data_IF_541718509923
#
_entry.id   IF_541718509923
#
_cell.length_a   1.000
_cell.length_b   1.000
_cell.length_c   1.000
_cell.angle_alpha   90.00
_cell.angle_beta   90.00
_cell.angle_gamma   90.00
#
_symmetry.space_group_name_H-M   'P 1'
#
loop_
_entity.id
_entity.type
_entity.pdbx_description
1 polymer ?
#
# COMPACT_ATOMS: atom_id res chain seq x y z
N UNK A 1 -2.90 7.59 -13.14
CA UNK A 1 -1.57 8.02 -12.40
C UNK A 1 -1.34 6.38 -11.06
N UNK A 2 -0.50 5.82 -11.04
CA UNK A 2 0.09 4.71 -10.02
C UNK A 2 0.62 4.97 -9.15
N UNK A 3 0.12 4.97 -7.98
CA UNK A 3 0.37 5.62 -6.44
C UNK A 3 0.22 4.55 -5.26
N UNK A 4 0.73 4.99 -4.46
CA UNK A 4 0.62 4.51 -2.74
C UNK A 4 0.74 5.56 -2.27
N UNK A 5 -0.72 5.55 -1.51
CA UNK A 5 -0.97 7.37 -0.92
C UNK A 5 -1.21 6.57 0.83
N UNK A 6 -0.54 7.57 1.55
CA UNK A 6 -0.78 7.45 3.37
C UNK A 6 -0.70 8.30 4.04
N UNK A 7 -2.72 8.57 4.33
CA UNK A 7 -2.68 10.06 4.95
C UNK A 7 -2.29 9.77 6.50
N UNK A 8 -1.67 11.33 6.58
CA UNK A 8 -0.68 11.47 7.76
C UNK A 8 -1.89 11.05 9.29
N UNK A 9 -3.17 11.72 9.09
CA UNK A 9 -4.21 11.57 10.07
C UNK A 9 -6.01 11.34 9.49
N UNK A 10 -6.48 10.89 10.58
CA UNK A 10 -7.87 11.27 10.35
C UNK A 10 -8.68 11.60 9.49
N UNK A 11 -8.34 13.39 9.66
CA UNK A 11 -9.00 14.15 8.78
C UNK A 11 -8.77 14.15 7.17
N UNK A 12 -7.13 13.72 7.65
CA UNK A 12 -6.58 13.43 5.80
C UNK A 12 -7.38 12.21 5.23
N UNK A 13 -8.00 11.10 5.79
CA UNK A 13 -8.53 9.65 5.37
C UNK A 13 -9.50 10.44 5.05
N UNK A 14 -10.85 11.03 5.58
CA UNK A 14 -12.15 11.64 5.15
C UNK A 14 -11.70 12.40 3.93
N UNK A 15 -10.81 13.58 3.95
CA UNK A 15 -10.85 14.48 2.91
C UNK A 15 -10.44 13.95 1.87
N UNK A 16 -9.44 12.97 1.58
CA UNK A 16 -9.27 12.23 0.42
C UNK A 16 -10.74 10.90 0.25
N UNK A 17 -11.39 10.55 0.75
CA UNK A 17 -13.09 9.91 0.71
C UNK A 17 -13.56 10.53 -0.26
N UNK A 18 -13.57 12.10 -0.08
CA UNK A 18 -14.22 13.19 -0.29
C UNK A 18 -13.53 13.83 -2.19
N UNK A 19 -12.24 13.35 -2.22
CA UNK A 19 -11.76 13.45 -3.25
C UNK A 19 -11.20 15.47 -3.35
N UNK A 20 -10.91 15.32 -1.81
CA UNK A 20 -9.59 16.15 -1.47
C UNK A 20 -8.48 16.15 -1.21
N UNK A 21 -7.29 15.83 -1.65
CA UNK A 21 -6.37 15.58 -2.02
C UNK A 21 -5.32 16.89 -1.10
N UNK A 22 -4.87 16.44 0.10
CA UNK A 22 -3.79 18.10 0.64
C UNK A 22 -2.27 17.37 0.49
N UNK A 23 -1.62 17.70 -0.27
CA UNK A 23 0.17 17.16 -0.34
C UNK A 23 0.89 17.22 0.91
N UNK A 24 0.35 18.04 1.62
CA UNK A 24 0.95 18.53 3.45
C UNK A 24 0.27 17.21 4.06
N UNK A 25 -0.56 16.97 4.31
CA UNK A 25 -1.68 15.76 5.20
C UNK A 25 -1.49 14.15 3.98
N UNK A 26 -0.80 14.02 3.10
CA UNK A 26 -0.56 12.92 2.64
C UNK A 26 1.19 12.37 2.32
N UNK A 27 1.64 11.51 2.42
CA UNK A 27 2.70 10.68 1.55
C UNK A 27 2.39 10.14 0.87
N UNK A 28 2.53 10.52 -0.81
CA UNK A 28 2.23 9.62 -2.09
C UNK A 28 3.53 9.52 -2.69
N UNK A 29 3.15 8.14 -2.66
CA UNK A 29 4.38 7.50 -3.65
C UNK A 29 4.13 7.20 -5.23
N UNK A 30 4.45 8.39 -6.26
CA UNK A 30 4.77 7.22 -7.48
C UNK A 30 5.38 5.92 -7.70
N UNK A 31 4.37 5.45 -8.33
CA UNK A 31 4.75 4.31 -8.79
C UNK A 31 5.32 3.69 -10.51
N UNK A 32 6.18 3.10 -10.62
CA UNK A 32 6.71 2.74 -11.99
C UNK A 32 5.70 1.46 -12.51
N UNK A 33 5.20 1.71 -13.49
CA UNK A 33 4.48 0.67 -14.30
C UNK A 33 5.76 -0.74 -14.07
N UNK A 34 7.08 -0.54 -14.69
CA UNK A 34 7.96 -1.79 -14.81
C UNK A 34 8.23 -2.69 -13.22
N UNK A 35 8.35 -1.74 -12.01
CA UNK A 35 8.04 -2.21 -10.57
C UNK A 35 7.02 -2.71 -10.51
N UNK A 36 5.72 -2.12 -10.83
CA UNK A 36 4.50 -2.70 -10.06
C UNK A 36 4.44 -4.25 -10.81
N UNK A 37 5.34 -4.58 -12.13
CA UNK A 37 5.37 -5.47 -12.51
C UNK A 37 6.05 -6.88 -11.88
N UNK A 38 7.09 -6.27 -11.29
CA UNK A 38 8.26 -7.64 -10.26
C UNK A 38 7.21 -7.73 -9.34
N UNK A 39 5.78 -7.09 -9.03
CA UNK A 39 5.32 -7.15 -7.55
C UNK A 39 4.31 -8.34 -7.63
N UNK A 40 3.96 -8.16 -9.23
CA UNK A 40 2.82 -9.21 -10.03
C UNK A 40 3.85 -10.47 -10.17
N UNK A 41 5.26 -10.13 -10.79
CA UNK A 41 5.78 -11.29 -11.34
C UNK A 41 6.25 -12.39 -10.08
N UNK A 42 6.36 -12.13 -9.14
CA UNK A 42 6.42 -12.98 -7.88
C UNK A 42 5.42 -13.14 -6.94
N UNK A 43 4.26 -12.77 -7.43
CA UNK A 43 2.75 -13.19 -7.09
C UNK A 43 2.36 -12.35 -5.56
N UNK A 44 2.71 -11.02 -5.47
CA UNK A 44 2.73 -10.50 -3.80
C UNK A 44 1.07 -10.22 -3.98
N UNK A 45 1.00 -9.54 -5.22
CA UNK A 45 -0.33 -8.85 -5.31
C UNK A 45 -1.20 -10.04 -5.21
N UNK A 46 -1.09 -11.25 -5.55
CA UNK A 46 -2.26 -12.25 -5.60
C UNK A 46 -2.63 -13.12 -3.95
N UNK A 47 -1.23 -12.84 -3.20
CA UNK A 47 -1.24 -13.49 -1.98
C UNK A 47 -1.83 -12.31 -1.37
N UNK A 48 -1.52 -11.15 -1.30
CA UNK A 48 -2.52 -9.98 -0.90
C UNK A 48 -3.89 -10.57 -0.77
N UNK A 49 -4.55 -10.50 -1.85
CA UNK A 49 -5.45 -10.77 -2.29
C UNK A 49 -6.67 -11.86 -2.10
N UNK A 50 -6.01 -12.84 -1.40
CA UNK A 50 -6.10 -14.10 -1.77
C UNK A 50 -6.67 -14.29 0.13
N UNK A 51 -4.99 -13.78 1.03
CA UNK A 51 -4.77 -13.62 2.71
C UNK A 51 -5.92 -12.84 2.93
N UNK A 52 -5.88 -11.69 2.17
CA UNK A 52 -6.38 -10.74 3.21
C UNK A 52 -8.45 -10.08 2.26
N UNK A 53 -8.56 -10.83 1.48
CA UNK A 53 -10.06 -10.15 0.40
C UNK A 53 -9.87 -9.23 -0.11
N UNK A 54 -8.62 -8.45 -0.77
CA UNK A 54 -8.66 -7.34 -1.48
C UNK A 54 -8.75 -7.44 -2.60
N UNK A 55 -8.72 -6.84 -3.35
CA UNK A 55 -9.37 -6.74 -4.74
C UNK A 55 -8.41 -5.73 -5.65
N UNK A 56 -7.11 -6.20 -5.40
CA UNK A 56 -5.70 -5.17 -5.72
C UNK A 56 -5.49 -5.71 -7.15
N UNK A 57 -5.97 -4.73 -8.54
CA UNK A 57 -6.01 -4.78 -9.88
C UNK A 57 -5.48 -3.65 -10.28
N UNK A 58 -4.60 -3.72 -11.93
CA UNK A 58 -4.54 -3.13 -12.56
C UNK A 58 -6.08 -2.09 -13.38
N UNK A 59 -6.11 -0.82 -12.70
CA UNK A 59 -7.03 -0.19 -13.10
C UNK A 59 -8.48 0.54 -12.07
N UNK A 60 -7.86 -0.24 -11.08
CA UNK A 60 -9.08 -0.19 -9.87
C UNK A 60 -7.98 0.15 -8.30
N UNK A 61 -9.68 0.77 -8.20
CA UNK A 61 -8.64 1.89 -6.28
C UNK A 61 -8.94 0.82 -5.46
N UNK A 62 -7.94 0.43 -4.82
CA UNK A 62 -8.03 -0.24 -3.37
C UNK A 62 -7.59 0.08 -2.15
N UNK A 63 -8.07 0.29 -1.03
CA UNK A 63 -7.53 0.70 0.39
C UNK A 63 -7.12 -0.78 1.36
N UNK A 64 -5.81 -0.72 2.23
CA UNK A 64 -5.91 -1.49 3.12
C UNK A 64 -6.10 -0.63 4.67
N UNK A 65 -7.35 -0.91 5.04
CA UNK A 65 -7.31 -0.16 6.50
C UNK A 65 -7.32 -1.44 6.96
N UNK A 66 -7.40 -0.68 8.56
CA UNK A 66 -8.14 -1.25 9.92
C UNK A 66 -6.24 -2.24 10.40
N UNK A 67 -5.77 -1.89 11.28
CA UNK A 67 -4.11 -1.97 12.34
C UNK A 67 -4.26 -3.26 12.65
N UNK A 68 -4.95 -4.32 12.64
CA UNK A 68 -4.62 -5.56 12.43
C UNK A 68 -4.04 -5.64 10.86
N UNK A 69 -4.82 -6.02 9.98
CA UNK A 69 -5.36 -6.26 8.85
C UNK A 69 -3.47 -5.18 8.23
N UNK A 70 -3.17 -4.21 8.35
CA UNK A 70 -2.37 -3.71 8.23
C UNK A 70 -0.73 -4.16 8.45
N UNK A 71 -0.71 -4.70 10.30
CA UNK A 71 0.05 -5.37 10.34
C UNK A 71 0.52 -6.89 10.23
N UNK A 72 -1.22 -7.71 9.63
CA UNK A 72 -0.92 -8.91 8.80
C UNK A 72 -0.03 -8.66 7.66
N UNK A 73 -0.77 -7.42 6.82
CA UNK A 73 -0.04 -7.39 5.56
C UNK A 73 1.26 -6.95 5.67
N UNK A 74 2.08 -5.95 6.15
CA UNK A 74 2.78 -5.69 6.86
C UNK A 74 4.42 -7.16 7.28
N UNK A 75 3.70 -7.79 8.16
CA UNK A 75 4.07 -9.67 8.12
C UNK A 75 4.60 -10.33 6.67
N UNK A 76 3.35 -10.25 6.05
CA UNK A 76 3.64 -11.24 4.62
C UNK A 76 4.55 -10.43 3.80
N UNK A 77 4.53 -8.99 4.20
CA UNK A 77 5.38 -8.01 3.29
C UNK A 77 7.01 -8.11 3.80
N UNK A 78 7.23 -8.23 5.13
CA UNK A 78 8.75 -8.86 5.27
C UNK A 78 8.87 -10.17 5.09
N UNK A 79 7.57 -10.94 4.87
CA UNK A 79 8.31 -12.64 4.44
C UNK A 79 8.56 -12.23 2.81
N UNK A 80 7.69 -11.52 1.66
CA UNK A 80 8.51 -11.34 0.77
C UNK A 80 9.84 -10.36 0.45
N UNK A 81 9.98 -9.46 1.50
CA UNK A 81 11.51 -9.04 1.20
C UNK A 81 12.42 -9.71 1.46
N UNK A 82 12.56 -11.14 2.74
CA UNK A 82 13.39 -12.01 2.94
C UNK A 82 13.35 -13.18 1.60
N UNK A 83 12.24 -13.26 0.73
CA UNK A 83 12.55 -14.30 -0.07
C UNK A 83 12.98 -13.49 -1.24
N UNK A 84 12.81 -12.14 -1.83
CA UNK A 84 13.00 -11.65 -2.78
C UNK A 84 13.79 -10.25 -2.66
N UNK A 85 14.91 -10.01 -2.13
CA UNK A 85 15.68 -8.86 -1.12
C UNK A 85 15.90 -7.87 -2.05
N UNK A 86 16.01 -8.08 -3.33
CA UNK A 86 16.02 -7.34 -4.80
C UNK A 86 15.43 -6.40 -5.19
N UNK A 87 14.03 -6.79 -4.80
CA UNK A 87 13.09 -5.87 -4.95
C UNK A 87 12.65 -4.56 -4.35
N UNK A 88 13.34 -3.32 -4.42
CA UNK A 88 13.14 -2.48 -3.82
C UNK A 88 11.88 -1.58 -2.92
N UNK A 89 10.64 -2.13 -4.21
CA UNK A 89 9.75 -2.38 -3.99
C UNK A 89 8.82 -2.50 -2.81
N UNK A 90 8.79 -3.90 -2.72
CA UNK A 90 8.63 -4.30 -1.22
C UNK A 90 9.34 -3.10 0.46
N UNK A 91 10.15 -2.67 0.19
CA UNK A 91 10.65 -2.10 1.25
C UNK A 91 9.84 -0.55 1.29
N UNK A 92 9.41 0.17 0.00
CA UNK A 92 8.52 0.82 -0.07
C UNK A 92 7.53 0.90 0.55
N UNK A 93 6.73 -0.21 0.11
CA UNK A 93 5.46 -1.18 0.90
C UNK A 93 5.28 -1.21 2.11
N UNK A 94 6.68 -1.42 2.40
CA UNK A 94 7.17 -1.69 4.04
C UNK A 94 6.82 -0.43 4.79
N UNK A 95 7.80 0.65 4.03
CA UNK A 95 7.82 1.64 5.05
C UNK A 95 6.44 2.82 4.90
N UNK A 96 5.68 2.39 3.94
CA UNK A 96 4.37 2.65 3.92
C UNK A 96 3.36 2.12 4.50
N UNK A 97 3.23 0.96 4.79
CA UNK A 97 2.48 0.35 5.78
C UNK A 97 3.03 0.32 7.26
N UNK A 98 4.38 0.64 7.81
CA UNK A 98 4.66 1.09 9.31
C UNK A 98 4.32 2.42 8.97
N UNK A 99 4.20 2.86 8.40
CA UNK A 99 4.01 4.65 8.08
C UNK A 99 2.29 4.63 8.94
N UNK A 100 1.28 3.82 8.12
CA UNK A 100 -0.50 3.75 8.22
C UNK A 100 -0.37 3.28 9.81
N UNK A 101 0.32 2.36 10.10
CA UNK A 101 0.23 2.15 11.54
C UNK A 101 0.77 2.81 13.00
N UNK A 102 1.83 3.70 11.69
CA UNK A 102 2.34 4.74 13.22
C UNK A 102 1.41 6.04 13.22
N UNK A 103 0.59 6.03 12.30
CA UNK A 103 -0.71 7.01 12.13
C UNK A 103 -1.68 6.85 12.59
N UNK A 104 -2.33 5.50 12.61
CA UNK A 104 -3.40 4.62 12.95
C UNK A 104 -4.53 5.18 11.91
N UNK A 105 -3.80 5.21 10.17
CA UNK A 105 -4.71 5.48 9.34
C UNK A 105 -5.02 4.37 8.34
N UNK A 106 -4.20 4.54 6.91
CA UNK A 106 -4.66 3.43 5.84
C UNK A 106 -3.62 3.43 5.21
N UNK A 107 -3.46 2.14 3.98
CA UNK A 107 -2.81 2.30 2.88
C UNK A 107 -3.47 2.16 1.73
N UNK A 108 -3.76 3.37 0.99
CA UNK A 108 -4.77 3.42 -0.47
C UNK A 108 -3.64 3.03 -1.55
N UNK A 109 -4.07 2.25 -2.54
CA UNK A 109 -2.98 1.72 -3.55
C UNK A 109 -4.22 2.12 -4.69
N UNK A 110 -3.70 2.38 -5.61
CA UNK A 110 -3.99 3.19 -6.87
C UNK A 110 -2.62 2.46 -8.31
N UNK A 111 -3.28 1.49 -8.37
CA UNK A 111 -2.22 0.78 -9.60
C UNK A 111 -3.48 0.37 -10.90
#
# INVERSE_FOLDING_TARGET
>A
MICLIVPHDQEAVKKHDYGKDDPNTMTIVPLEEDKINSLWDIGYFDELNNKFGLMISTGEDEKITGQEVLKDVLSTTNQYISDYPDIEYLFILKSLLEMALEKETELNIYI
#
